data_IF_747024701039
#
_entry.id   IF_747024701039
#
_cell.length_a   1.000
_cell.length_b   1.000
_cell.length_c   1.000
_cell.angle_alpha   90.00
_cell.angle_beta   90.00
_cell.angle_gamma   90.00
#
_symmetry.space_group_name_H-M   'P 1'
#
loop_
_entity.id
_entity.type
_entity.pdbx_description
1 polymer ?
#
# COMPACT_ATOMS: atom_id res chain seq x y z
N UNK A 1 14.09 -4.12 6.14
CA UNK A 1 13.47 -2.73 6.15
C UNK A 1 12.63 -2.44 7.29
N UNK A 2 12.14 -0.46 7.91
CA UNK A 2 11.47 -0.53 8.51
C UNK A 2 9.90 0.42 8.38
N UNK A 3 9.82 1.09 9.39
CA UNK A 3 8.46 2.13 8.76
C UNK A 3 8.57 3.37 8.37
N UNK A 4 7.93 3.73 7.49
CA UNK A 4 8.18 4.90 6.65
C UNK A 4 7.01 5.74 6.95
N UNK A 5 7.04 7.16 7.66
CA UNK A 5 6.46 8.35 7.78
C UNK A 5 6.70 9.00 6.70
N UNK A 6 5.13 9.72 6.03
CA UNK A 6 5.52 10.85 4.90
C UNK A 6 4.85 12.37 5.32
N UNK A 7 5.69 12.59 6.50
CA UNK A 7 5.19 13.63 6.94
C UNK A 7 6.51 15.07 7.00
N UNK A 8 7.96 14.57 6.63
CA UNK A 8 8.72 15.12 6.39
C UNK A 8 8.56 16.88 5.64
N UNK A 9 7.81 16.74 4.92
CA UNK A 9 7.29 18.01 4.73
C UNK A 9 6.34 18.51 3.94
N UNK A 10 4.94 19.42 4.06
CA UNK A 10 3.92 19.07 3.18
C UNK A 10 2.76 18.57 4.49
N UNK A 11 3.18 18.28 5.69
CA UNK A 11 1.86 17.41 6.46
C UNK A 11 0.77 18.33 6.46
N UNK A 12 -0.12 17.00 5.38
CA UNK A 12 -1.71 17.85 5.37
C UNK A 12 -1.89 19.00 4.47
N UNK A 13 -1.01 19.29 3.69
CA UNK A 13 -1.40 20.39 2.58
C UNK A 13 -2.13 19.86 1.70
N UNK A 14 -2.01 18.57 1.33
CA UNK A 14 -2.94 17.37 0.09
C UNK A 14 -3.72 16.65 0.98
N UNK A 15 -4.95 17.01 1.70
CA UNK A 15 -5.51 16.00 2.55
C UNK A 15 -5.33 14.17 1.53
N UNK A 16 -5.41 14.67 0.18
CA UNK A 16 -6.65 13.33 -1.02
C UNK A 16 -5.22 12.71 -0.75
N UNK A 17 -3.60 13.01 -0.84
CA UNK A 17 -2.47 12.87 -1.13
C UNK A 17 -1.87 11.72 0.02
N UNK A 18 -2.18 12.56 1.20
CA UNK A 18 -1.88 12.50 2.76
C UNK A 18 -2.37 10.94 2.81
N UNK A 19 -4.11 10.86 2.39
CA UNK A 19 -4.60 9.83 2.65
C UNK A 19 -3.92 8.58 1.71
N UNK A 20 -3.65 8.78 0.90
CA UNK A 20 -3.33 7.78 -0.01
C UNK A 20 -1.91 7.18 0.39
N UNK A 21 -0.55 8.00 1.31
CA UNK A 21 0.28 7.32 2.08
C UNK A 21 0.30 6.69 2.98
N UNK A 22 -0.83 7.40 4.30
CA UNK A 22 -1.24 6.48 5.43
C UNK A 22 -1.96 5.19 4.79
N UNK A 23 -2.01 4.92 3.79
CA UNK A 23 -2.57 3.36 3.60
C UNK A 23 -1.18 2.89 3.12
N UNK A 24 -0.03 3.17 2.80
CA UNK A 24 1.02 2.57 2.76
C UNK A 24 1.66 2.41 4.17
N UNK A 25 1.50 3.25 5.12
CA UNK A 25 1.80 3.31 6.81
C UNK A 25 1.06 2.03 7.02
N UNK A 26 -0.15 2.05 7.00
CA UNK A 26 -0.91 0.58 7.44
C UNK A 26 -0.30 -0.37 6.86
N UNK A 27 0.12 -0.95 5.68
CA UNK A 27 0.41 -1.82 5.13
C UNK A 27 2.34 -1.97 6.11
N UNK A 28 3.06 -0.86 6.08
CA UNK A 28 4.14 -1.25 6.94
C UNK A 28 4.12 -2.02 8.14
N UNK A 29 2.76 -1.56 8.80
CA UNK A 29 2.43 -1.82 10.34
C UNK A 29 1.83 -3.52 10.16
N UNK A 30 1.22 -3.68 9.60
CA UNK A 30 -0.11 -5.23 9.07
C UNK A 30 0.82 -5.59 7.86
N UNK A 31 0.47 -5.97 6.51
CA UNK A 31 1.04 -6.93 5.87
C UNK A 31 2.53 -7.04 5.73
N UNK A 32 3.61 -6.04 6.02
CA UNK A 32 5.04 -6.34 5.33
C UNK A 32 5.71 -6.47 6.88
N UNK A 33 5.16 -6.10 7.99
CA UNK A 33 5.93 -6.51 9.11
C UNK A 33 5.46 -7.67 9.73
N UNK A 34 4.49 -8.46 9.99
CA UNK A 34 4.28 -9.45 10.20
C UNK A 34 4.85 -10.97 9.71
N UNK A 35 4.81 -10.99 8.43
CA UNK A 35 5.67 -12.21 8.11
C UNK A 35 7.26 -12.01 8.28
N UNK A 36 7.49 -11.08 8.56
CA UNK A 36 9.30 -10.77 8.87
C UNK A 36 9.26 -10.99 10.30
N UNK A 37 8.37 -10.84 11.07
CA UNK A 37 8.34 -11.05 12.45
C UNK A 37 8.26 -12.75 12.86
N UNK A 38 7.29 -13.31 11.86
CA UNK A 38 6.88 -14.52 12.15
C UNK A 38 7.77 -15.42 11.61
N UNK A 39 8.17 -15.37 10.28
CA UNK A 39 9.02 -16.07 9.41
C UNK A 39 10.39 -15.99 8.58
N UNK A 40 10.80 -14.66 9.28
CA UNK A 40 12.09 -14.21 8.98
C UNK A 40 12.19 -13.88 7.26
N UNK A 41 10.98 -13.14 6.44
CA UNK A 41 10.79 -13.62 5.15
C UNK A 41 9.19 -12.86 4.58
N UNK A 42 9.27 -12.10 3.70
CA UNK A 42 8.42 -11.17 3.01
C UNK A 42 7.87 -12.28 2.48
N UNK A 43 6.13 -11.97 2.39
CA UNK A 43 5.48 -12.79 1.92
C UNK A 43 5.49 -12.41 0.35
N UNK A 44 5.43 -13.32 -0.58
CA UNK A 44 5.56 -12.94 -2.10
C UNK A 44 6.41 -12.04 -2.54
N UNK A 45 7.62 -11.61 -1.81
CA UNK A 45 8.97 -10.77 -2.24
C UNK A 45 8.18 -9.32 -1.58
N UNK A 46 7.32 -9.21 -1.13
CA UNK A 46 6.93 -7.78 -0.52
C UNK A 46 7.79 -7.30 0.04
N UNK A 47 8.12 -5.84 -0.70
CA UNK A 47 9.54 -5.19 0.02
C UNK A 47 9.38 -3.72 -0.70
N UNK A 48 9.60 -2.97 -0.03
CA UNK A 48 10.09 -1.49 -0.46
C UNK A 48 10.93 -1.09 -0.48
N UNK A 49 11.57 0.04 -1.49
CA UNK A 49 12.79 0.33 -1.91
C UNK A 49 13.37 1.13 -0.69
N UNK A 50 12.88 2.06 -0.34
CA UNK A 50 13.35 3.51 0.73
C UNK A 50 13.50 2.56 1.99
N UNK A 51 14.39 2.96 2.72
CA UNK A 51 15.06 2.64 4.15
C UNK A 51 15.22 0.97 4.48
N UNK A 52 15.67 0.15 3.02
CA UNK A 52 16.36 -1.02 3.78
C UNK A 52 17.29 -0.61 3.65
N UNK A 53 18.18 -2.16 4.40
CA UNK A 53 19.62 -2.52 4.87
C UNK A 53 19.69 -3.38 4.39
N UNK A 54 21.09 -3.59 3.51
CA UNK A 54 21.17 -4.96 3.09
C UNK A 54 22.77 -5.39 3.19
N UNK A 55 22.88 -6.52 3.84
CA UNK A 55 24.55 -7.18 3.42
C UNK A 55 24.76 -7.35 2.11
N UNK A 56 26.34 -6.41 1.92
CA UNK A 56 26.89 -6.47 1.11
C UNK A 56 27.44 -7.82 0.26
N UNK A 57 27.35 -8.59 1.05
CA UNK A 57 27.51 -10.13 0.59
C UNK A 57 26.22 -10.21 -0.22
N UNK A 58 25.12 -10.42 0.62
CA UNK A 58 23.63 -10.45 -0.22
C UNK A 58 23.57 -9.77 -1.46
N UNK A 59 24.12 -8.61 -1.31
CA UNK A 59 23.38 -7.49 -2.30
C UNK A 59 24.40 -7.93 -3.78
N UNK A 60 25.82 -8.19 -3.55
CA UNK A 60 26.54 -8.84 -4.10
C UNK A 60 25.82 -10.07 -5.02
N UNK A 61 25.12 -11.04 -4.00
CA UNK A 61 24.85 -12.45 -4.80
C UNK A 61 23.67 -12.26 -5.43
N UNK A 62 22.75 -11.30 -5.22
CA UNK A 62 21.09 -10.72 -5.91
C UNK A 62 21.70 -10.55 -7.17
N UNK A 63 22.48 -9.05 -6.69
CA UNK A 63 22.76 -8.19 -7.94
C UNK A 63 21.72 -6.88 -7.84
N UNK A 64 21.41 -6.30 -8.46
CA UNK A 64 20.08 -4.83 -8.75
C UNK A 64 19.96 -5.12 -10.24
N UNK A 65 20.82 -5.47 -11.36
CA UNK A 65 20.63 -5.57 -12.55
C UNK A 65 19.29 -6.09 -13.04
N UNK A 66 18.35 -5.64 -13.53
CA UNK A 66 17.20 -5.74 -13.89
C UNK A 66 16.36 -5.21 -14.58
N UNK A 67 15.56 -6.00 -15.61
CA UNK A 67 14.46 -5.10 -16.52
C UNK A 67 13.54 -4.51 -15.78
N UNK A 68 13.09 -4.64 -14.74
CA UNK A 68 11.63 -4.95 -13.59
C UNK A 68 11.90 -3.29 -12.75
N UNK A 69 10.85 -2.74 -13.70
CA UNK A 69 10.82 -0.98 -12.90
C UNK A 69 10.81 -1.20 -11.92
N UNK A 70 9.79 -2.80 -10.49
CA UNK A 70 10.18 -2.19 -9.40
C UNK A 70 11.20 -3.54 -9.22
N UNK A 71 12.54 -2.56 -9.16
CA UNK A 71 13.76 -3.31 -8.71
C UNK A 71 13.68 -3.39 -7.32
N UNK A 72 12.75 -3.11 -6.16
CA UNK A 72 13.00 -3.75 -4.82
C UNK A 72 12.50 -4.41 -4.79
N UNK A 73 10.88 -4.70 -4.95
CA UNK A 73 9.95 -5.91 -5.33
C UNK A 73 10.88 -7.27 -5.61
N UNK A 74 11.43 -7.38 -6.66
CA UNK A 74 12.24 -8.10 -7.70
C UNK A 74 13.67 -8.66 -7.08
N UNK A 75 13.89 -7.53 -6.03
CA UNK A 75 15.19 -7.98 -5.14
C UNK A 75 15.07 -8.37 -4.40
N UNK A 76 13.78 -7.89 -3.51
CA UNK A 76 13.45 -8.94 -2.26
C UNK A 76 12.60 -10.33 -2.39
N UNK A 77 11.78 -10.78 -3.79
CA UNK A 77 11.84 -11.68 -4.48
C UNK A 77 12.87 -12.76 -4.31
N UNK A 78 13.94 -12.08 -4.95
CA UNK A 78 15.14 -13.28 -5.29
C UNK A 78 16.01 -13.60 -4.49
N UNK A 79 16.02 -12.47 -3.58
CA UNK A 79 16.79 -12.45 -2.15
C UNK A 79 16.01 -14.26 -1.34
N UNK A 80 14.58 -14.12 -1.00
CA UNK A 80 14.03 -14.47 -0.34
C UNK A 80 13.54 -16.18 -1.32
N UNK A 81 13.65 -16.33 -2.76
CA UNK A 81 13.93 -17.56 -3.50
C UNK A 81 15.49 -18.14 -3.32
N UNK A 82 16.18 -17.04 -3.14
CA UNK A 82 17.83 -18.14 -2.75
C UNK A 82 18.04 -17.90 -1.34
N UNK A 83 17.14 -18.07 -0.23
CA UNK A 83 16.42 -18.87 0.75
C UNK A 83 16.97 -17.74 2.32
N UNK A 84 17.65 -16.51 1.64
CA UNK A 84 18.09 -15.08 2.78
C UNK A 84 16.81 -15.27 4.01
N UNK A 85 17.26 -14.50 4.77
CA UNK A 85 16.27 -13.75 6.22
C UNK A 85 16.45 -12.55 6.11
N UNK A 86 14.81 -11.99 6.28
CA UNK A 86 14.64 -10.32 6.32
C UNK A 86 14.22 -10.52 7.67
N UNK A 87 14.84 -8.96 8.05
CA UNK A 87 14.55 -8.69 9.46
C UNK A 87 13.65 -7.16 9.31
N UNK A 88 12.73 -7.19 10.39
CA UNK A 88 12.35 -5.37 10.96
C UNK A 88 13.25 -4.66 11.15
N UNK A 89 13.49 -3.43 10.45
CA UNK A 89 14.15 -2.22 11.21
C UNK A 89 13.17 -1.67 12.25
N UNK A 90 13.25 -1.88 13.65
CA UNK A 90 12.68 -0.88 14.84
C UNK A 90 12.97 0.18 15.16
N UNK A 91 13.10 1.15 13.46
CA UNK A 91 13.24 2.40 13.58
C UNK A 91 12.32 3.22 12.30
N UNK A 92 11.80 4.64 12.21
CA UNK A 92 11.03 4.99 11.63
C UNK A 92 12.09 5.93 10.67
N UNK A 93 11.72 6.15 9.43
CA UNK A 93 12.41 7.02 8.21
C UNK A 93 11.12 7.73 8.28
N UNK A 94 11.64 9.14 7.58
CA UNK A 94 10.49 10.61 6.98
C UNK A 94 10.67 10.24 5.83
N UNK A 95 9.75 10.27 4.72
CA UNK A 95 9.83 10.23 3.74
C UNK A 95 8.98 11.84 3.09
N UNK A 96 8.91 11.76 1.92
CA UNK A 96 7.95 12.82 1.55
C UNK A 96 6.96 12.43 0.38
N UNK A 97 5.81 13.37 1.06
CA UNK A 97 4.73 12.65 -0.49
C UNK A 97 4.59 12.85 -1.57
N UNK A 98 4.03 12.23 -2.31
CA UNK A 98 3.76 12.74 -4.02
C UNK A 98 3.28 13.99 -3.81
N UNK A 99 3.60 14.88 -4.94
CA UNK A 99 2.92 16.42 -4.88
C UNK A 99 2.08 16.38 -5.90
N UNK A 100 1.54 15.36 -6.72
CA UNK A 100 0.31 15.46 -7.43
C UNK A 100 -0.17 14.06 -8.02
N UNK A 101 -1.76 14.40 -7.74
CA UNK A 101 -2.20 12.44 -8.17
C UNK A 101 -1.75 12.21 -9.31
N UNK A 102 -1.12 12.67 -10.45
CA UNK A 102 -0.71 12.44 -11.59
C UNK A 102 0.30 11.92 -11.07
N UNK A 103 1.47 12.00 -10.09
CA UNK A 103 2.51 11.41 -9.88
C UNK A 103 2.24 10.04 -9.06
N UNK A 104 1.21 10.17 -7.78
CA UNK A 104 0.70 8.83 -7.61
C UNK A 104 0.69 7.51 -8.39
N UNK A 105 -0.25 8.39 -9.37
CA UNK A 105 -0.87 7.35 -10.27
C UNK A 105 0.60 6.74 -11.55
N UNK A 106 1.24 7.57 -11.96
CA UNK A 106 2.79 6.83 -12.55
C UNK A 106 3.30 5.91 -11.18
N UNK A 107 3.21 6.29 -10.13
CA UNK A 107 4.00 5.61 -8.95
C UNK A 107 3.26 3.89 -8.93
N UNK A 108 2.14 3.96 -9.08
CA UNK A 108 1.12 2.89 -8.81
C UNK A 108 1.24 2.01 -9.76
N UNK A 109 1.62 2.92 -10.95
CA UNK A 109 1.35 1.87 -12.36
C UNK A 109 2.32 1.23 -12.78
N UNK A 110 3.77 1.71 -12.46
CA UNK A 110 5.13 1.75 -12.36
C UNK A 110 4.86 0.47 -11.23
N UNK A 111 4.73 0.37 -10.15
CA UNK A 111 4.42 -0.79 -9.03
C UNK A 111 3.75 -2.01 -9.85
N UNK A 112 2.93 -2.01 -10.58
CA UNK A 112 1.71 -2.78 -11.07
C UNK A 112 2.67 -3.55 -11.80
N UNK A 113 3.10 -2.83 -12.93
CA UNK A 113 3.96 -3.24 -14.33
C UNK A 113 4.77 -3.86 -13.82
N UNK A 114 5.88 -3.26 -12.86
CA UNK A 114 7.29 -4.01 -12.17
C UNK A 114 7.03 -5.63 -11.44
N UNK A 115 5.74 -5.41 -10.72
CA UNK A 115 5.25 -7.03 -10.27
C UNK A 115 5.09 -7.72 -11.32
N UNK A 116 4.35 -7.26 -11.89
CA UNK A 116 4.09 -8.39 -13.36
C UNK A 116 4.80 -8.55 -14.60
N UNK A 117 6.00 -8.03 -14.25
CA UNK A 117 7.00 -8.11 -14.92
C UNK A 117 7.47 -9.22 -14.58
N UNK A 118 7.54 -9.71 -12.87
CA UNK A 118 8.12 -10.86 -12.45
C UNK A 118 8.14 -12.10 -12.85
N UNK A 119 6.80 -12.24 -13.62
CA UNK A 119 6.45 -14.08 -13.56
C UNK A 119 5.56 -14.59 -12.52
N UNK A 120 5.61 -13.96 -11.31
CA UNK A 120 4.96 -14.81 -9.95
C UNK A 120 3.70 -14.83 -10.18
N UNK A 121 2.87 -16.09 -10.19
CA UNK A 121 1.38 -16.23 -10.49
C UNK A 121 0.80 -15.33 -8.93
N UNK A 122 1.42 -15.44 -8.22
CA UNK A 122 0.77 -15.44 -6.69
C UNK A 122 0.85 -13.77 -6.69
N UNK A 123 1.74 -13.16 -7.47
CA UNK A 123 2.18 -11.70 -7.29
C UNK A 123 0.61 -11.16 -7.99
N UNK A 124 0.74 -11.59 -9.47
CA UNK A 124 0.18 -11.12 -10.37
C UNK A 124 -1.72 -11.37 -9.33
N UNK A 125 -1.57 -12.03 -9.28
CA UNK A 125 -3.20 -12.74 -8.46
C UNK A 125 -3.54 -11.92 -7.21
N UNK A 126 -2.69 -12.03 -6.24
CA UNK A 126 -3.09 -10.26 -5.44
C UNK A 126 -3.57 -9.59 -5.87
N UNK A 127 -3.57 -8.84 -7.37
CA UNK A 127 -4.17 -7.43 -7.59
C UNK A 127 -5.15 -8.23 -8.49
N UNK A 128 -5.70 -8.87 -8.66
CA UNK A 128 -7.01 -9.57 -8.46
C UNK A 128 -7.99 -8.72 -7.61
N UNK A 129 -7.48 -8.80 -6.41
CA UNK A 129 -8.31 -8.04 -5.55
C UNK A 129 -8.81 -6.47 -5.70
N UNK A 130 -8.26 -5.66 -6.71
CA UNK A 130 -8.49 -4.37 -7.53
C UNK A 130 -10.26 -4.76 -8.17
N UNK A 131 -10.54 -5.95 -8.99
CA UNK A 131 -11.38 -6.25 -9.42
C UNK A 131 -12.65 -6.56 -8.25
N UNK A 132 -12.37 -7.46 -7.30
CA UNK A 132 -13.19 -7.85 -6.15
C UNK A 132 -13.98 -6.62 -5.73
N UNK A 133 -13.03 -5.63 -5.28
CA UNK A 133 -13.05 -4.21 -4.78
C UNK A 133 -14.37 -3.42 -6.04
N UNK A 134 -14.07 -3.27 -7.50
CA UNK A 134 -14.98 -2.80 -8.15
C UNK A 134 -16.04 -3.33 -8.21
N UNK A 135 -16.12 -5.02 -8.42
CA UNK A 135 -17.38 -5.74 -7.91
C UNK A 135 -18.18 -5.70 -6.80
N UNK A 136 -17.46 -5.64 -5.58
CA UNK A 136 -18.10 -5.38 -4.52
C UNK A 136 -18.97 -4.31 -4.36
N UNK A 137 -18.19 -2.86 -4.64
CA UNK A 137 -18.94 -1.65 -5.22
C UNK A 137 -20.26 -1.71 -6.33
N UNK A 138 -19.91 -2.39 -7.34
CA UNK A 138 -21.16 -2.30 -8.33
C UNK A 138 -22.08 -3.01 -7.77
N UNK A 139 -21.54 -4.53 -7.14
CA UNK A 139 -22.83 -5.19 -5.84
C UNK A 139 -23.77 -4.35 -5.21
N UNK A 140 -23.14 -3.52 -4.07
CA UNK A 140 -23.47 -2.41 -3.38
C UNK A 140 -24.55 -1.67 -3.34
N UNK A 141 -23.95 -1.07 -4.72
CA UNK A 141 -25.03 0.13 -5.84
C UNK A 141 -25.58 -0.60 -6.01
N UNK A 142 -25.70 -2.18 -7.01
CA UNK A 142 -27.50 -2.81 -7.13
C UNK A 142 -27.93 -3.08 -6.24
N UNK A 143 -27.27 -3.61 -5.08
CA UNK A 143 -28.58 -4.22 -3.88
C UNK A 143 -29.48 -2.80 -3.19
N UNK A 144 -28.65 -1.55 -2.87
CA UNK A 144 -29.05 -0.59 -1.88
C UNK A 144 -29.67 0.09 -2.85
N UNK A 145 -29.59 0.59 -4.21
CA UNK A 145 -30.73 1.43 -5.39
C UNK A 145 -31.59 0.90 -6.06
N UNK A 146 -31.36 -0.55 -6.76
CA UNK A 146 -31.91 -1.26 -7.64
C UNK A 146 -33.11 -2.61 -7.33
N UNK A 147 -32.56 -2.95 -5.85
CA UNK A 147 -32.95 -4.08 -5.65
C UNK A 147 -33.39 -4.07 -4.03
N UNK A 148 -34.75 -4.02 -3.97
CA UNK A 148 -35.78 -4.49 -2.47
C UNK A 148 -35.38 -5.45 -2.08
N UNK A 149 -35.10 -6.32 -2.48
CA UNK A 149 -35.37 -7.73 -1.51
C UNK A 149 -34.19 -7.70 -0.77
N UNK A 150 -34.46 -8.32 0.76
CA UNK A 150 -33.25 -8.47 1.77
C UNK A 150 -32.45 -9.67 1.01
N UNK A 151 -30.62 -8.84 1.26
CA UNK A 151 -29.60 -10.66 1.07
C UNK A 151 -29.95 -11.23 1.86
N UNK A 152 -29.67 -12.47 1.96
CA UNK A 152 -29.08 -13.80 2.62
C UNK A 152 -27.58 -13.51 2.77
N UNK A 153 -26.66 -12.74 3.57
CA UNK A 153 -25.19 -13.50 3.63
C UNK A 153 -24.81 -14.32 4.22
N UNK A 154 -23.90 -15.25 3.56
CA UNK A 154 -22.99 -16.12 4.54
C UNK A 154 -22.99 -15.62 5.88
N UNK A 155 -23.13 -16.16 6.86
CA UNK A 155 -22.88 -15.67 7.87
C UNK A 155 -21.36 -15.81 8.43
N UNK A 156 -20.54 -16.39 7.68
CA UNK A 156 -18.72 -16.14 7.72
C UNK A 156 -18.42 -14.74 6.75
N UNK A 157 -19.24 -14.92 5.76
CA UNK A 157 -19.18 -13.45 4.55
C UNK A 157 -19.37 -12.30 5.72
N UNK A 158 -20.42 -12.44 6.48
CA UNK A 158 -21.42 -11.12 7.53
C UNK A 158 -19.68 -11.03 8.36
N UNK A 159 -19.60 -12.18 9.04
CA UNK A 159 -18.26 -11.76 10.23
C UNK A 159 -17.02 -11.30 9.54
N UNK A 160 -16.63 -11.78 8.43
CA UNK A 160 -15.62 -11.39 7.86
C UNK A 160 -15.45 -9.45 7.58
N UNK A 161 -16.76 -9.45 6.71
CA UNK A 161 -17.06 -7.97 6.26
C UNK A 161 -16.94 -7.28 7.99
N UNK A 162 -17.57 -7.61 8.73
CA UNK A 162 -17.17 -6.89 10.21
C UNK A 162 -15.70 -6.95 10.77
N UNK A 163 -15.14 -8.00 10.19
CA UNK A 163 -13.91 -8.08 10.89
C UNK A 163 -13.01 -6.69 10.08
N UNK A 164 -13.18 -6.31 8.40
CA UNK A 164 -12.43 -6.01 7.93
C UNK A 164 -12.92 -4.17 7.86
N UNK A 165 -13.71 -4.14 8.28
CA UNK A 165 -14.51 -2.53 8.33
C UNK A 165 -13.86 -2.40 10.01
N UNK A 166 -13.95 -3.00 10.97
CA UNK A 166 -13.29 -2.73 12.48
C UNK A 166 -11.35 -2.95 12.02
N UNK A 167 -10.84 -3.32 11.16
CA UNK A 167 -9.61 -3.32 10.55
C UNK A 167 -9.10 -2.64 9.86
N UNK A 168 -10.06 -1.79 9.15
CA UNK A 168 -9.82 -0.66 8.13
C UNK A 168 -10.09 0.84 8.93
N UNK A 169 -11.06 0.50 10.30
CA UNK A 169 -11.47 1.88 10.96
C UNK A 169 -10.44 2.03 11.89
N UNK A 170 -9.28 0.48 12.34
CA UNK A 170 -8.34 0.87 13.49
C UNK A 170 -7.23 1.35 12.81
N UNK A 171 -6.74 0.90 11.56
CA UNK A 171 -6.07 1.61 11.02
C UNK A 171 -5.80 2.52 9.90
N UNK A 172 -7.05 3.18 9.85
CA UNK A 172 -7.30 4.76 9.05
C UNK A 172 -6.31 5.10 11.05
N UNK A 173 -7.21 5.26 12.12
CA UNK A 173 -7.19 6.38 13.28
C UNK A 173 -5.70 5.93 13.61
N UNK A 174 -5.02 4.66 13.60
CA UNK A 174 -3.54 4.41 14.16
C UNK A 174 -2.86 4.76 13.06
N UNK A 175 -2.95 4.66 11.76
CA UNK A 175 -1.64 5.70 10.98
C UNK A 175 -1.47 6.96 10.74
N UNK A 176 -3.24 7.66 11.36
CA UNK A 176 -3.37 8.74 10.99
C UNK A 176 -2.65 9.13 12.23
N UNK A 177 -2.90 8.96 13.59
CA UNK A 177 -2.56 9.28 14.62
C UNK A 177 -1.01 9.32 15.21
N UNK A 178 0.06 8.08 14.32
CA UNK A 178 1.17 7.93 14.55
C UNK A 178 1.56 8.74 13.83
N UNK A 179 1.09 9.56 12.48
CA UNK A 179 1.78 10.33 11.72
C UNK A 179 1.34 12.05 12.42
N UNK A 180 0.57 12.17 12.67
CA UNK A 180 0.73 13.13 13.54
C UNK A 180 1.16 13.58 14.60
N UNK A 181 1.38 12.35 15.52
CA UNK A 181 2.15 12.62 16.61
C UNK A 181 3.55 13.04 16.26
N UNK A 182 3.83 12.11 15.41
CA UNK A 182 5.26 12.31 15.08
C UNK A 182 5.61 13.57 14.01
N UNK A 183 4.70 14.25 13.29
CA UNK A 183 4.86 15.22 13.26
C UNK A 183 5.19 16.70 13.90
N UNK A 184 4.29 16.47 15.56
CA UNK A 184 4.17 17.41 16.26
C UNK A 184 3.75 18.77 16.11
N UNK A 185 2.98 19.13 17.32
CA UNK A 185 2.28 20.31 17.38
C UNK A 185 1.25 20.43 16.51
N UNK A 186 0.54 19.29 16.58
CA UNK A 186 -0.86 19.11 16.07
C UNK A 186 -1.94 18.68 17.26
N UNK A 187 -2.91 19.98 17.21
CA UNK A 187 -3.67 19.95 18.76
C UNK A 187 -4.93 18.82 17.91
N UNK A 188 -5.26 18.10 19.26
CA UNK A 188 -6.23 16.96 19.56
C UNK A 188 -7.32 16.94 18.33
N UNK A 189 -7.71 18.29 18.63
CA UNK A 189 -9.26 18.69 17.67
C UNK A 189 -8.56 18.75 15.98
N UNK A 190 -7.59 18.80 15.20
CA UNK A 190 -7.35 18.38 14.32
C UNK A 190 -6.78 17.15 13.59
N UNK A 191 -6.26 16.14 14.62
CA UNK A 191 -5.57 14.73 14.53
C UNK A 191 -7.32 14.26 14.61
N UNK A 192 -8.13 14.48 15.37
CA UNK A 192 -9.80 14.08 15.50
C UNK A 192 -9.69 14.75 13.88
N UNK A 193 -10.28 15.52 13.44
CA UNK A 193 -10.33 16.12 11.72
C UNK A 193 -9.85 15.13 10.77
N UNK A 194 -8.61 15.05 10.50
CA UNK A 194 -7.33 14.10 10.31
C UNK A 194 -7.85 12.61 9.81
N UNK A 195 -8.43 11.83 11.25
CA UNK A 195 -8.95 10.64 11.62
C UNK A 195 -10.33 11.04 10.45
N UNK A 196 -11.15 12.05 10.21
CA UNK A 196 -12.66 11.62 9.99
C UNK A 196 -12.23 12.13 8.32
N UNK A 197 -11.64 12.52 7.98
CA UNK A 197 -10.91 12.94 6.67
C UNK A 197 -10.32 11.19 5.65
N UNK A 198 -9.74 10.97 6.62
CA UNK A 198 -9.26 9.55 5.86
C UNK A 198 -10.28 8.74 5.83
N UNK A 199 -11.33 8.35 6.58
CA UNK A 199 -12.32 7.79 6.24
C UNK A 199 -13.29 7.68 5.19
N UNK A 200 -13.01 9.26 4.72
CA UNK A 200 -14.09 9.76 3.86
C UNK A 200 -13.32 9.49 2.38
N UNK A 201 -11.81 9.99 2.63
CA UNK A 201 -11.38 10.11 1.39
C UNK A 201 -10.77 8.77 1.01
N UNK A 202 -10.17 7.28 1.97
CA UNK A 202 -9.47 6.61 1.99
C UNK A 202 -10.59 5.56 0.85
N UNK A 203 -11.97 5.53 0.36
CA UNK A 203 -12.96 4.94 -0.46
C UNK A 203 -12.82 5.34 -1.84
N UNK A 204 -12.79 6.39 -1.57
CA UNK A 204 -12.38 7.44 -2.82
C UNK A 204 -10.99 6.99 -3.19
N UNK A 205 -9.57 7.09 -2.53
CA UNK A 205 -8.61 6.68 -3.23
C UNK A 205 -8.21 5.56 -3.61
N UNK A 206 -9.10 4.56 -2.55
CA UNK A 206 -8.83 2.94 -3.19
C UNK A 206 -9.49 2.99 -4.48
N UNK A 207 -10.65 3.89 -5.49
CA UNK A 207 -11.17 3.72 -6.03
C UNK A 207 -10.23 4.24 -7.60
N UNK A 208 -9.59 4.93 -7.40
CA UNK A 208 -8.38 5.72 -7.73
C UNK A 208 -7.05 4.72 -8.28
N UNK A 209 -6.91 4.30 -6.90
CA UNK A 209 -5.46 3.10 -7.12
C UNK A 209 -6.01 1.82 -8.07
N UNK A 210 -7.65 1.30 -7.84
CA UNK A 210 -8.14 0.12 -8.64
C UNK A 210 -8.21 0.76 -10.46
N UNK A 211 -8.49 2.06 -10.14
CA UNK A 211 -9.08 2.46 -12.02
C UNK A 211 -7.17 2.34 -12.52
N UNK A 212 -6.50 2.92 -12.05
CA UNK A 212 -5.21 2.98 -12.30
C UNK A 212 -4.43 1.93 -12.66
N UNK A 213 -4.88 0.91 -11.27
CA UNK A 213 -4.01 -0.47 -11.78
C UNK A 213 -4.77 -1.57 -12.78
N UNK A 214 -5.94 -1.29 -13.47
CA UNK A 214 -6.78 -1.84 -14.39
C UNK A 214 -6.18 -0.91 -15.61
N UNK A 215 -5.62 0.34 -15.49
CA UNK A 215 -5.16 0.52 -16.56
C UNK A 215 -3.47 0.32 -16.62
N UNK A 216 -2.96 0.22 -15.66
CA UNK A 216 -1.77 0.33 -15.68
C UNK A 216 -1.51 -1.81 -16.07
N UNK A 217 -2.79 -2.58 -16.54
CA UNK A 217 -2.38 -4.30 -17.05
C UNK A 217 -2.44 -4.15 -18.24
N UNK A 218 -3.60 -3.15 -18.80
CA UNK A 218 -4.08 -3.07 -20.21
C UNK A 218 -2.91 -1.94 -21.17
N UNK A 219 -2.46 -0.82 -20.70
CA UNK A 219 -1.17 -0.18 -20.77
C UNK A 219 0.03 0.22 -19.57
N UNK A 220 0.67 -0.69 -19.83
CA UNK A 220 1.62 -0.57 -19.03
C UNK A 220 2.57 0.33 -19.47
N UNK A 221 3.31 1.08 -18.19
CA UNK A 221 4.43 2.26 -18.51
C UNK A 221 5.74 1.10 -19.26
N UNK A 222 6.70 1.74 -19.99
CA UNK A 222 7.36 1.38 -20.84
C UNK A 222 8.73 1.94 -20.12
N UNK A 223 8.70 3.13 -19.51
CA UNK A 223 9.91 3.35 -18.84
C UNK A 223 9.46 4.14 -17.54
N UNK A 224 10.93 3.79 -16.41
CA UNK A 224 10.85 4.54 -15.52
C UNK A 224 10.62 5.93 -15.31
N UNK A 225 9.53 6.21 -14.39
CA UNK A 225 9.18 7.95 -13.82
C UNK A 225 9.04 7.96 -12.54
N UNK A 226 10.01 8.85 -12.37
CA UNK A 226 10.74 9.20 -11.05
C UNK A 226 10.16 10.26 -10.64
N UNK A 227 9.26 10.05 -9.60
CA UNK A 227 8.60 11.14 -8.31
C UNK A 227 9.36 11.88 -8.35
N UNK A 228 9.02 13.27 -8.49
CA UNK A 228 9.19 14.53 -7.91
C UNK A 228 9.25 14.54 -7.11
N UNK A 229 10.45 14.86 -6.11
CA UNK A 229 10.30 15.15 -4.50
C UNK A 229 10.54 16.38 -3.95
N UNK A 230 10.58 17.23 -3.22
CA UNK A 230 10.92 18.55 -2.85
C UNK A 230 12.27 18.82 -1.75
#
# INVERSE_FOLDING_TARGET
MGTIFYNSKGHWENSFLTVGELSRITQDFGRFRLPFKLHARPTLGWVHGSFILVKGEIEHAVGWDTDCLAEDFWFGLRAANKGYKFGWLEAIAREQPPRSIRDVCAQRRRWCAGIWSTGEPLARLSYAACFVYFAGIGHVLWVVFLKETPIAIPRWLFVWGILHCAESLWSAITSTVAQDYDAGNIPLSTMVWHVILTFFLSPIFGLMECAVIIHAIFHPPKRFHVVKKV
#
